data_IF_163691908089
#
_entry.id   IF_163691908089
#
_cell.length_a   1.000
_cell.length_b   1.000
_cell.length_c   1.000
_cell.angle_alpha   90.00
_cell.angle_beta   90.00
_cell.angle_gamma   90.00
#
_symmetry.space_group_name_H-M   'P 1'
#
loop_
_entity.id
_entity.type
_entity.pdbx_description
1 polymer ?
#
# COMPACT_ATOMS: atom_id res chain seq x y z
N UNK A 1 -9.64 17.90 -7.53
CA UNK A 1 -9.11 17.65 -8.72
C UNK A 1 -9.27 15.92 -8.41
N UNK A 2 -9.75 15.36 -9.31
CA UNK A 2 -9.85 13.69 -8.82
C UNK A 2 -8.53 12.61 -8.71
N UNK A 3 -7.94 12.80 -7.35
CA UNK A 3 -7.34 11.17 -7.62
C UNK A 3 -7.78 9.96 -7.25
N UNK A 4 -8.07 9.88 -8.94
CA UNK A 4 -8.29 7.98 -9.05
C UNK A 4 -7.20 7.02 -8.55
N UNK A 5 -6.24 7.02 -7.92
CA UNK A 5 -5.11 6.58 -7.75
C UNK A 5 -4.60 6.79 -6.11
N UNK A 6 -4.48 5.90 -5.71
CA UNK A 6 -3.85 6.32 -4.17
C UNK A 6 -2.39 5.49 -4.48
N UNK A 7 -1.10 6.55 -4.19
CA UNK A 7 0.08 5.63 -4.41
C UNK A 7 0.41 5.78 -2.69
N UNK A 8 0.96 5.06 -2.31
CA UNK A 8 1.82 4.72 -1.36
C UNK A 8 3.23 3.70 -1.93
N UNK A 9 4.41 4.37 -1.87
CA UNK A 9 5.22 3.39 -1.90
C UNK A 9 6.19 3.91 -0.68
N UNK A 10 6.42 3.12 0.17
CA UNK A 10 7.13 3.64 1.53
C UNK A 10 7.97 2.15 1.53
N UNK A 11 9.33 2.57 1.95
CA UNK A 11 10.37 2.13 2.61
C UNK A 11 11.17 2.27 3.65
N UNK A 12 11.35 1.75 4.98
CA UNK A 12 11.99 1.82 5.90
C UNK A 12 13.74 1.75 5.84
N UNK A 13 14.68 2.75 5.98
CA UNK A 13 16.01 1.77 6.00
C UNK A 13 16.06 0.73 6.95
N UNK A 14 16.83 -0.27 6.58
CA UNK A 14 16.66 -1.48 7.49
C UNK A 14 18.06 -1.49 7.95
N UNK A 15 18.17 -1.63 9.56
CA UNK A 15 19.54 -1.50 10.04
C UNK A 15 20.20 -2.45 9.95
N UNK A 16 20.04 -3.64 9.25
CA UNK A 16 20.69 -4.79 9.00
C UNK A 16 20.08 -5.49 7.75
N UNK A 17 20.81 -6.73 7.56
CA UNK A 17 20.18 -7.83 6.28
C UNK A 17 18.75 -8.41 7.02
N UNK A 18 17.88 -8.17 5.71
CA UNK A 18 16.94 -8.64 5.96
C UNK A 18 17.16 -10.11 5.31
N UNK A 19 16.06 -11.08 6.01
CA UNK A 19 16.91 -12.60 5.62
C UNK A 19 15.56 -12.99 5.30
N UNK A 20 14.28 -12.98 6.53
CA UNK A 20 13.19 -12.93 5.97
C UNK A 20 12.32 -12.09 6.12
N UNK A 21 10.98 -12.31 5.31
CA UNK A 21 10.06 -11.10 5.06
C UNK A 21 8.21 -11.76 4.76
N UNK A 22 7.74 -11.50 5.74
CA UNK A 22 6.25 -11.92 5.98
C UNK A 22 6.00 -10.56 4.76
N UNK A 23 5.13 -10.95 4.27
CA UNK A 23 4.42 -10.34 3.30
C UNK A 23 2.45 -10.83 3.94
N UNK A 24 1.64 -9.15 4.20
CA UNK A 24 0.39 -9.46 3.76
C UNK A 24 -0.14 -7.95 3.36
N UNK A 25 -1.16 -8.69 3.18
CA UNK A 25 -2.65 -7.52 1.82
C UNK A 25 -3.72 -7.60 2.85
N UNK A 26 -3.99 -6.03 3.00
CA UNK A 26 -5.15 -5.52 3.49
C UNK A 26 -6.21 -4.51 2.54
N UNK A 27 -7.28 -4.70 2.45
CA UNK A 27 -8.55 -3.98 1.55
C UNK A 27 -8.98 -2.51 2.24
N UNK A 28 -8.30 -1.29 1.44
CA UNK A 28 -8.11 -0.17 1.55
C UNK A 28 -9.80 0.63 1.30
N UNK A 29 -10.14 1.25 1.79
CA UNK A 29 -11.43 1.95 1.22
C UNK A 29 -11.09 3.19 1.30
N UNK A 30 -11.19 3.25 -0.13
CA UNK A 30 -10.91 5.03 -0.72
C UNK A 30 -11.77 6.32 -0.73
N UNK A 31 -11.23 7.21 0.45
CA UNK A 31 -12.48 8.42 0.35
C UNK A 31 -11.92 9.44 -0.22
N UNK A 32 -12.60 10.08 -1.63
CA UNK A 32 -11.82 11.00 -2.08
C UNK A 32 -11.99 12.41 -1.20
N UNK A 33 -12.01 13.76 -1.94
CA UNK A 33 -12.12 15.13 -1.41
C UNK A 33 -13.43 15.52 -0.89
N UNK A 34 -14.42 14.62 -1.97
CA UNK A 34 -15.81 14.29 -1.98
C UNK A 34 -16.57 13.93 -0.48
N UNK A 35 -15.97 12.93 -0.24
CA UNK A 35 -17.00 12.23 1.06
C UNK A 35 -16.89 12.72 2.57
N UNK A 36 -15.98 14.07 2.78
CA UNK A 36 -17.03 14.70 3.93
C UNK A 36 -18.09 15.16 3.57
N UNK A 37 -17.34 16.31 2.40
CA UNK A 37 -18.29 17.18 1.49
C UNK A 37 -19.57 16.30 1.04
N UNK A 38 -19.73 15.27 0.67
CA UNK A 38 -21.06 15.04 0.24
C UNK A 38 -21.35 14.15 1.89
N UNK A 39 -20.97 14.10 2.87
CA UNK A 39 -21.92 13.99 4.35
C UNK A 39 -22.61 15.26 4.19
N UNK A 40 -21.82 16.63 4.52
CA UNK A 40 -22.33 17.85 4.16
C UNK A 40 -23.48 18.30 3.23
N UNK A 41 -22.79 18.21 2.03
CA UNK A 41 -23.90 18.52 0.90
C UNK A 41 -24.22 17.89 -0.82
N UNK A 42 -24.67 16.32 0.20
CA UNK A 42 -25.51 15.31 -0.55
C UNK A 42 -24.68 15.49 -2.03
N UNK A 43 -24.15 15.25 -2.63
CA UNK A 43 -23.33 15.04 -4.01
C UNK A 43 -22.10 13.99 -4.00
N UNK A 44 -23.15 13.10 -4.12
CA UNK A 44 -22.56 11.73 -3.93
C UNK A 44 -21.28 11.23 -5.01
N UNK A 45 -20.17 11.11 -4.58
CA UNK A 45 -19.20 10.37 -5.03
C UNK A 45 -18.90 8.72 -5.04
N UNK A 46 -18.62 8.13 -6.22
CA UNK A 46 -18.25 6.78 -5.85
C UNK A 46 -17.07 6.31 -5.39
N UNK A 47 -17.06 5.39 -4.21
CA UNK A 47 -16.55 4.94 -3.78
C UNK A 47 -15.30 3.31 -4.07
N UNK A 48 -14.27 3.36 -4.27
CA UNK A 48 -13.21 2.65 -4.79
C UNK A 48 -12.49 1.77 -4.03
N UNK A 49 -12.83 1.03 -3.60
CA UNK A 49 -11.51 -0.35 -3.07
C UNK A 49 -10.13 -0.38 -3.55
N UNK A 50 -9.18 -0.48 -2.67
CA UNK A 50 -8.22 -0.68 -3.14
C UNK A 50 -7.02 -2.09 -2.09
N UNK A 51 -6.15 -2.75 -2.30
CA UNK A 51 -5.08 -3.90 -1.49
C UNK A 51 -4.01 -2.89 -1.06
N UNK A 52 -3.69 -3.13 0.21
CA UNK A 52 -2.38 -2.27 0.81
C UNK A 52 -1.59 -3.49 1.19
N UNK A 53 -0.35 -3.68 0.00
CA UNK A 53 -0.08 -4.98 0.42
C UNK A 53 1.24 -4.08 1.42
N UNK A 54 1.74 -5.06 2.18
CA UNK A 54 3.16 -4.67 3.42
C UNK A 54 3.92 -5.87 3.46
N UNK A 55 5.41 -5.55 3.96
CA UNK A 55 6.11 -6.49 3.83
C UNK A 55 6.83 -6.09 5.32
N UNK A 56 6.86 -7.15 6.23
CA UNK A 56 7.79 -7.23 7.60
C UNK A 56 8.81 -7.66 7.46
N UNK A 57 9.89 -7.06 8.28
CA UNK A 57 10.97 -8.07 8.15
C UNK A 57 10.52 -9.22 9.35
N UNK A 58 10.84 -10.40 9.51
CA UNK A 58 10.61 -10.91 10.46
C UNK A 58 11.66 -10.64 11.81
N UNK A 59 12.69 -10.21 11.94
CA UNK A 59 13.81 -9.93 12.87
C UNK A 59 13.18 -9.22 13.92
N UNK A 60 12.71 -7.88 13.33
CA UNK A 60 12.11 -6.19 13.92
C UNK A 60 10.70 -6.27 13.76
N UNK A 61 9.92 -7.22 13.29
CA UNK A 61 8.62 -6.77 12.92
C UNK A 61 8.34 -5.47 12.99
N UNK A 62 9.16 -4.72 11.95
CA UNK A 62 9.26 -3.52 11.61
C UNK A 62 8.35 -3.63 9.84
N UNK A 63 7.85 -2.97 9.52
CA UNK A 63 7.19 -2.82 8.21
C UNK A 63 8.45 -1.82 7.20
N UNK A 64 8.95 -2.56 6.31
CA UNK A 64 10.20 -2.41 5.27
C UNK A 64 9.91 -2.04 4.14
N UNK A 65 8.42 -2.02 3.40
CA UNK A 65 8.40 -1.77 2.23
C UNK A 65 6.89 -1.68 2.75
N UNK A 66 5.80 -0.77 1.50
CA UNK A 66 4.54 -1.30 1.40
C UNK A 66 4.05 -0.33 -0.11
N UNK A 67 3.33 -1.18 -0.72
CA UNK A 67 2.70 -0.91 -1.86
C UNK A 67 1.33 -0.82 -2.52
N UNK A 68 0.33 0.15 -3.01
CA UNK A 68 -1.03 -0.17 -2.91
C UNK A 68 -1.19 -0.38 -4.42
N UNK A 69 -2.29 -1.14 -4.50
CA UNK A 69 -3.10 -2.16 -5.83
C UNK A 69 -4.70 -1.91 -6.03
N UNK A 70 -4.84 -2.33 -6.91
CA UNK A 70 -6.45 -2.51 -7.61
C UNK A 70 -6.38 -4.14 -6.47
N UNK A 71 -7.61 -4.07 -5.98
CA UNK A 71 -8.76 -5.13 -5.08
C UNK A 71 -8.42 -6.41 -6.03
N UNK A 72 -8.24 -6.75 -7.23
CA UNK A 72 -8.08 -7.72 -8.23
C UNK A 72 -6.53 -7.97 -8.58
N UNK A 73 -5.33 -7.30 -7.69
CA UNK A 73 -4.14 -8.24 -7.61
C UNK A 73 -4.51 -8.67 -6.58
N UNK A 74 -3.00 -9.98 -6.73
CA UNK A 74 -2.78 -10.49 -5.84
C UNK A 74 -1.61 -10.77 -4.95
N UNK A 75 -0.85 -11.00 -4.44
CA UNK A 75 0.34 -10.60 -3.79
C UNK A 75 1.35 -11.12 -4.97
N UNK A 76 1.61 -12.30 -5.47
CA UNK A 76 2.70 -12.34 -6.38
C UNK A 76 2.44 -11.98 -7.52
N UNK A 77 1.72 -10.74 -7.74
CA UNK A 77 1.63 -9.62 -8.51
C UNK A 77 2.40 -8.60 -8.01
N UNK A 78 2.35 -8.61 -6.90
CA UNK A 78 3.34 -7.04 -6.26
C UNK A 78 4.62 -7.68 -5.82
N UNK A 79 4.50 -8.72 -5.10
CA UNK A 79 5.70 -9.21 -4.84
C UNK A 79 7.45 -8.95 -5.32
N UNK A 80 6.86 -8.56 -6.83
CA UNK A 80 8.45 -7.96 -7.27
C UNK A 80 8.54 -6.57 -7.02
N UNK A 81 7.63 -5.86 -7.03
CA UNK A 81 7.36 -4.41 -6.76
C UNK A 81 8.23 -4.39 -5.33
N UNK A 82 7.69 -4.94 -4.72
CA UNK A 82 7.92 -4.98 -2.99
C UNK A 82 9.49 -5.29 -2.74
N UNK A 83 9.79 -6.08 -3.64
CA UNK A 83 11.36 -6.54 -2.95
C UNK A 83 12.46 -6.00 -4.17
N UNK A 84 12.00 -5.21 -5.02
CA UNK A 84 12.42 -3.98 -5.63
C UNK A 84 12.69 -3.03 -4.85
N UNK A 85 11.68 -2.78 -4.41
CA UNK A 85 12.05 -1.50 -3.40
C UNK A 85 12.99 -1.80 -1.95
N UNK A 86 13.30 -2.95 -1.95
CA UNK A 86 14.52 -3.61 -0.67
C UNK A 86 15.54 -3.94 -0.90
N UNK A 87 15.59 -3.67 -2.73
CA UNK A 87 16.77 -3.65 -3.12
C UNK A 87 17.88 -2.59 -2.85
N UNK A 88 18.84 -2.75 -2.58
CA UNK A 88 20.33 -1.51 -2.27
C UNK A 88 20.43 -1.26 -3.32
N UNK A 89 20.48 -0.01 -4.02
CA UNK A 89 21.19 0.85 -5.35
C UNK A 89 22.53 0.67 -4.91
N UNK A 90 23.53 0.06 -5.33
CA UNK A 90 24.82 0.11 -5.17
C UNK A 90 25.49 0.84 -6.27
#
# INVERSE_FOLDING_TARGET
MRLKNAEVKYRLLTRGTVVHIVIDATDLKVYGEGEWKTRKHSKVNRRIWRKLHFAFDVSTHEVIAAEVSLVSMGDNAVLPILINLLRRKI
#
